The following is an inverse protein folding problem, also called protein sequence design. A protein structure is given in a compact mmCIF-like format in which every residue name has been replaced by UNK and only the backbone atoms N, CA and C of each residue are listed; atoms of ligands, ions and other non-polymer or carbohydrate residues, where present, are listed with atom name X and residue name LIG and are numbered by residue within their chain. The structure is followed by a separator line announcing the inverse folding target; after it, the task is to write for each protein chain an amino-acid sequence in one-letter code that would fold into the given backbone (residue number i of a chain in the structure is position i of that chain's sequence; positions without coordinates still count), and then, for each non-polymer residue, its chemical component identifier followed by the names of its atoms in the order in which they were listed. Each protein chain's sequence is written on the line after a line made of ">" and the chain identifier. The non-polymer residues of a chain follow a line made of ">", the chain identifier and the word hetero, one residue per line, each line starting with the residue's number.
data_IF_401515404148
#
_entry.id   IF_401515404148
#
_cell.length_a   1.000
_cell.length_b   1.000
_cell.length_c   1.000
_cell.angle_alpha   90.00
_cell.angle_beta   90.00
_cell.angle_gamma   90.00
#
_symmetry.space_group_name_H-M   'P 1'
#
loop_
_entity.id
_entity.type
_entity.pdbx_description
1 polymer ?
#
# COMPACT_ATOMS: atom_id res chain seq x y z
N UNK A 1 14.24 -2.59 16.10
CA UNK A 1 15.15 -1.01 15.79
C UNK A 1 15.44 -0.96 17.53
N UNK A 2 15.29 -1.55 18.41
CA UNK A 2 16.01 -1.58 19.83
C UNK A 2 17.32 -1.75 19.51
N UNK A 3 18.09 -2.29 19.01
CA UNK A 3 19.69 -2.40 18.85
C UNK A 3 20.29 -3.47 19.95
N UNK A 4 19.19 -3.81 20.95
CA UNK A 4 19.50 -5.34 21.40
C UNK A 4 19.13 -6.46 21.39
N UNK A 5 18.47 -6.43 19.63
CA UNK A 5 17.59 -7.96 19.31
C UNK A 5 18.70 -8.04 17.99
N UNK A 6 18.83 -8.14 16.46
CA UNK A 6 18.74 -8.30 15.17
C UNK A 6 19.85 -7.02 15.37
N UNK A 7 20.77 -7.71 14.31
CA UNK A 7 21.77 -6.68 14.18
C UNK A 7 21.72 -5.86 12.65
N UNK A 8 20.70 -4.63 13.07
CA UNK A 8 20.83 -4.07 12.03
C UNK A 8 22.25 -2.78 11.40
N UNK A 9 22.32 -2.43 10.14
CA UNK A 9 23.05 -1.00 10.19
C UNK A 9 21.90 -0.26 8.98
N UNK A 10 22.09 1.13 9.01
CA UNK A 10 21.26 2.00 8.18
C UNK A 10 22.52 3.31 7.99
N UNK A 11 22.02 3.78 7.28
CA UNK A 11 22.73 4.89 6.77
C UNK A 11 21.75 6.15 6.76
N UNK A 12 22.35 7.65 6.98
CA UNK A 12 21.74 8.77 7.21
C UNK A 12 22.16 9.48 6.02
N UNK A 13 21.04 9.80 4.93
CA UNK A 13 21.78 10.60 4.01
C UNK A 13 20.95 12.26 3.76
N UNK A 14 21.60 12.98 4.30
CA UNK A 14 21.30 14.38 4.24
C UNK A 14 21.74 15.12 2.84
N UNK A 15 21.45 16.04 2.44
CA UNK A 15 21.36 16.69 0.61
C UNK A 15 22.03 17.59 1.32
N UNK A 16 23.20 18.22 0.59
CA UNK A 16 24.02 19.12 0.55
C UNK A 16 23.31 19.89 -0.33
N UNK A 17 23.18 19.27 -1.92
CA UNK A 17 22.70 19.79 -3.28
C UNK A 17 21.06 19.77 -3.19
N UNK A 18 20.87 21.33 -3.36
CA UNK A 18 19.54 21.30 -4.14
C UNK A 18 18.90 21.57 -5.25
N UNK A 19 17.89 21.28 -5.65
CA UNK A 19 17.21 21.73 -6.86
C UNK A 19 16.28 22.37 -6.77
N UNK A 20 15.63 23.25 -7.95
CA UNK A 20 14.10 24.08 -7.54
C UNK A 20 13.11 23.10 -7.71
N UNK A 21 12.30 22.91 -6.79
CA UNK A 21 10.88 21.91 -6.89
C UNK A 21 9.62 23.04 -6.12
N UNK A 22 8.66 22.05 -5.75
CA UNK A 22 7.56 22.95 -5.04
C UNK A 22 6.78 21.83 -4.35
N UNK A 23 6.40 22.78 -2.62
CA UNK A 23 5.85 21.93 -1.70
C UNK A 23 4.41 22.83 -1.03
N UNK A 24 3.28 22.07 -1.50
CA UNK A 24 2.06 22.63 -0.73
C UNK A 24 1.94 24.06 -2.13
N UNK A 25 2.49 23.93 -3.56
CA UNK A 25 2.31 24.84 -4.04
C UNK A 25 3.21 26.06 -4.47
N UNK A 26 4.31 26.22 -2.97
CA UNK A 26 5.21 26.97 -2.82
C UNK A 26 6.60 26.51 -3.25
N UNK A 27 6.94 27.82 -3.66
CA UNK A 27 8.66 27.36 -4.57
C UNK A 27 9.47 26.62 -2.98
N UNK A 28 10.07 25.40 -3.72
CA UNK A 28 10.78 24.98 -2.36
C UNK A 28 12.27 24.53 -3.23
N UNK A 29 13.20 24.57 -2.09
CA UNK A 29 14.45 23.86 -2.73
C UNK A 29 14.48 22.35 -2.24
N UNK A 30 14.35 21.28 -2.97
CA UNK A 30 14.75 19.62 -2.30
C UNK A 30 15.70 19.46 -2.98
N UNK A 31 16.17 18.52 -1.55
CA UNK A 31 17.39 17.61 -1.57
C UNK A 31 17.26 17.22 -2.86
N UNK A 32 18.24 17.04 -3.61
CA UNK A 32 18.68 16.07 -5.15
C UNK A 32 18.53 14.83 -4.80
N UNK A 33 19.02 14.76 -4.11
CA UNK A 33 19.23 12.87 -3.49
C UNK A 33 17.63 12.61 -3.20
N UNK A 34 17.12 13.00 -2.17
CA UNK A 34 15.76 12.77 -1.36
C UNK A 34 15.12 12.48 -2.66
N UNK A 35 14.62 14.00 -3.12
CA UNK A 35 14.07 14.09 -4.28
C UNK A 35 13.91 13.09 -5.18
N UNK A 36 15.12 13.22 -5.88
CA UNK A 36 15.23 11.72 -6.96
C UNK A 36 14.77 10.21 -6.32
N UNK A 37 14.90 10.10 -5.32
CA UNK A 37 14.49 8.53 -5.11
C UNK A 37 12.80 8.64 -4.41
N UNK A 38 12.31 9.71 -4.04
CA UNK A 38 11.13 9.83 -3.99
C UNK A 38 10.00 9.86 -5.13
N UNK A 39 10.82 10.22 -5.89
CA UNK A 39 10.16 11.04 -7.94
C UNK A 39 10.11 9.66 -8.41
N UNK A 40 11.35 8.59 -8.29
CA UNK A 40 11.44 7.39 -8.85
C UNK A 40 10.23 6.43 -7.62
N UNK A 41 10.16 5.93 -6.73
CA UNK A 41 9.36 5.75 -6.03
C UNK A 41 7.79 5.70 -6.50
N UNK A 42 7.28 7.20 -6.40
CA UNK A 42 6.14 7.72 -7.21
C UNK A 42 5.77 7.22 -8.35
N UNK A 43 6.47 6.97 -9.28
CA UNK A 43 6.75 6.91 -10.49
C UNK A 43 6.11 5.26 -11.13
N UNK A 44 6.98 4.01 -9.86
CA UNK A 44 6.74 2.81 -9.72
C UNK A 44 5.50 2.83 -9.63
N UNK A 45 5.34 3.15 -8.19
CA UNK A 45 4.31 2.76 -7.56
C UNK A 45 2.79 3.01 -7.92
N UNK A 46 2.90 4.20 -8.60
CA UNK A 46 1.55 4.79 -9.71
C UNK A 46 1.63 4.62 -11.27
N UNK A 47 2.17 3.86 -11.68
CA UNK A 47 2.54 3.58 -13.10
C UNK A 47 2.93 4.40 -13.99
N UNK A 48 3.50 5.47 -13.50
CA UNK A 48 3.83 6.54 -14.71
C UNK A 48 5.35 6.66 -14.42
N UNK A 49 5.91 5.51 -14.81
CA UNK A 49 7.72 5.31 -15.07
C UNK A 49 7.81 6.27 -16.79
N UNK A 50 6.72 5.83 -17.56
CA UNK A 50 7.13 6.50 -18.66
C UNK A 50 6.03 7.70 -18.98
N UNK A 51 4.85 7.86 -18.02
CA UNK A 51 4.01 9.03 -18.38
C UNK A 51 4.14 10.25 -17.83
N UNK A 52 4.58 11.11 -18.59
CA UNK A 52 5.09 12.54 -18.00
C UNK A 52 3.37 13.61 -18.08
N UNK A 53 2.36 13.09 -18.22
CA UNK A 53 1.27 13.20 -17.64
C UNK A 53 1.01 13.61 -15.99
N UNK A 54 1.21 12.35 -15.38
CA UNK A 54 1.16 12.30 -13.92
C UNK A 54 1.83 13.65 -13.70
N UNK A 55 1.89 14.91 -12.92
CA UNK A 55 2.16 15.64 -12.08
C UNK A 55 2.48 15.03 -10.26
N UNK A 56 3.37 14.59 -10.32
CA UNK A 56 3.87 14.15 -9.01
C UNK A 56 5.15 14.95 -8.44
N UNK A 57 5.28 16.21 -8.80
CA UNK A 57 6.48 17.13 -8.42
C UNK A 57 6.42 17.42 -6.93
N UNK A 58 4.72 17.79 -6.89
CA UNK A 58 4.17 18.40 -5.38
C UNK A 58 3.34 16.97 -4.56
N UNK A 59 4.50 16.60 -3.38
CA UNK A 59 4.27 15.52 -2.70
C UNK A 59 2.82 15.29 -1.50
N UNK A 60 2.90 17.10 -1.19
CA UNK A 60 1.65 17.66 0.00
C UNK A 60 1.00 18.22 -0.83
N UNK A 61 0.66 18.58 -1.71
CA UNK A 61 -0.64 19.30 -2.30
C UNK A 61 -1.55 18.42 -2.20
N UNK A 62 -3.01 19.51 -2.02
CA UNK A 62 -4.72 18.41 -1.82
C UNK A 62 -4.82 17.60 -3.26
N UNK A 63 -4.44 18.44 -4.36
CA UNK A 63 -4.44 18.03 -5.99
C UNK A 63 -3.90 16.37 -5.63
N UNK A 64 -2.44 16.71 -5.24
CA UNK A 64 -1.91 15.10 -5.57
C UNK A 64 -2.24 14.07 -4.69
N UNK A 65 -2.75 14.39 -3.48
CA UNK A 65 -3.16 13.47 -2.22
C UNK A 65 -4.44 13.23 -2.72
N UNK A 66 -5.38 13.70 -3.03
CA UNK A 66 -6.84 13.29 -2.75
C UNK A 66 -7.17 12.86 -4.32
N UNK A 67 -6.50 13.81 -5.34
CA UNK A 67 -7.16 13.31 -7.21
C UNK A 67 -5.61 12.60 -7.54
N UNK A 68 -4.47 11.96 -7.33
CA UNK A 68 -4.09 11.47 -7.46
C UNK A 68 -3.80 9.70 -6.72
N UNK A 69 -3.08 10.12 -5.34
CA UNK A 69 -2.92 9.16 -4.39
C UNK A 69 -3.82 8.25 -3.88
N UNK A 70 -5.16 9.15 -3.04
CA UNK A 70 -6.47 8.37 -2.75
C UNK A 70 -6.99 7.76 -4.06
N UNK A 71 -7.10 8.80 -5.08
CA UNK A 71 -8.33 8.23 -5.97
C UNK A 71 -7.41 6.91 -6.95
N UNK A 72 -6.19 6.42 -6.81
CA UNK A 72 -5.25 5.07 -7.44
C UNK A 72 -5.60 4.65 -6.21
N UNK A 73 -5.16 4.55 -5.38
CA UNK A 73 -5.01 3.67 -4.27
C UNK A 73 -6.53 2.52 -3.89
N UNK A 74 -7.56 3.57 -3.79
CA UNK A 74 -9.30 3.08 -3.97
C UNK A 74 -9.77 2.65 -5.33
N UNK A 75 -9.04 2.94 -6.46
CA UNK A 75 -9.62 2.68 -7.54
C UNK A 75 -9.17 1.18 -8.26
N UNK A 76 -7.48 1.30 -6.99
CA UNK A 76 -7.16 -0.28 -7.53
C UNK A 76 -7.80 -1.26 -6.49
N UNK A 77 -7.95 -1.12 -5.11
CA UNK A 77 -8.27 -1.87 -4.32
C UNK A 77 -9.82 -2.16 -4.73
N UNK A 78 -10.59 -1.27 -5.05
CA UNK A 78 -12.04 -1.55 -5.51
C UNK A 78 -12.26 -2.80 -6.75
N UNK A 79 -11.22 -2.52 -7.61
CA UNK A 79 -10.80 -3.38 -8.52
C UNK A 79 -10.10 -4.44 -8.65
N UNK A 80 -9.34 -4.93 -7.14
CA UNK A 80 -8.80 -6.24 -6.91
C UNK A 80 -9.51 -6.86 -6.15
N UNK A 81 -10.59 -6.25 -5.23
CA UNK A 81 -11.68 -6.60 -4.34
C UNK A 81 -12.85 -7.40 -5.41
N UNK A 82 -13.00 -6.57 -6.18
CA UNK A 82 -14.03 -7.07 -7.18
C UNK A 82 -13.56 -8.51 -8.11
N UNK A 83 -12.31 -8.32 -8.62
CA UNK A 83 -11.86 -9.12 -9.38
C UNK A 83 -11.44 -10.33 -9.25
N UNK A 84 -10.85 -10.01 -7.92
CA UNK A 84 -10.36 -11.33 -7.17
C UNK A 84 -10.60 -11.98 -5.98
N UNK A 85 -11.42 -11.23 -5.23
CA UNK A 85 -12.18 -11.20 -3.60
C UNK A 85 -10.99 -11.81 -2.85
N UNK A 86 -9.76 -10.94 -2.97
CA UNK A 86 -8.29 -11.28 -2.29
C UNK A 86 -8.72 -10.68 -0.58
N UNK A 87 -7.78 -11.28 0.22
CA UNK A 87 -7.49 -11.00 1.45
C UNK A 87 -6.27 -10.17 1.53
N UNK A 88 -5.92 -9.79 2.37
CA UNK A 88 -6.97 -9.31 3.31
C UNK A 88 -7.76 -8.12 2.73
N UNK A 89 -9.39 -8.16 3.73
CA UNK A 89 -10.44 -7.38 3.33
C UNK A 89 -11.02 -6.85 4.06
N UNK A 90 -11.64 -5.68 3.91
CA UNK A 90 -12.53 -5.37 4.82
C UNK A 90 -13.95 -5.85 4.87
N UNK A 91 -14.17 -6.76 4.04
CA UNK A 91 -15.42 -7.20 4.18
C UNK A 91 -15.19 -8.77 5.17
N UNK A 92 -14.27 -8.95 5.96
CA UNK A 92 -13.98 -9.86 6.52
C UNK A 92 -13.19 -9.63 7.75
N UNK A 93 -14.18 -8.76 8.96
CA UNK A 93 -14.21 -8.73 10.40
C UNK A 93 -13.80 -9.84 11.03
N UNK A 94 -14.49 -11.17 10.64
CA UNK A 94 -13.45 -12.47 11.63
C UNK A 94 -13.44 -13.14 11.18
N UNK A 95 -13.28 -14.56 11.92
CA UNK A 95 -12.79 -15.62 11.31
C UNK A 95 -13.69 -16.53 10.78
N UNK A 96 -15.43 -16.13 11.46
CA UNK A 96 -16.42 -16.95 11.13
C UNK A 96 -17.10 -16.62 9.37
N UNK A 97 -16.71 -15.35 9.06
CA UNK A 97 -17.05 -14.72 8.22
C UNK A 97 -15.46 -15.18 6.89
N UNK A 98 -14.68 -15.54 7.22
CA UNK A 98 -13.32 -15.86 6.44
C UNK A 98 -13.69 -17.23 5.66
N UNK A 99 -14.58 -18.15 6.14
CA UNK A 99 -14.82 -19.37 5.13
C UNK A 99 -15.71 -19.20 4.49
N UNK A 100 -16.99 -18.44 4.50
CA UNK A 100 -17.88 -17.80 3.12
C UNK A 100 -17.58 -17.00 2.17
N UNK A 101 -16.19 -16.06 2.42
CA UNK A 101 -16.29 -15.06 1.80
C UNK A 101 -14.65 -15.99 0.67
N UNK A 102 -14.55 -17.19 1.17
CA UNK A 102 -13.16 -17.25 0.44
C UNK A 102 -14.22 -18.53 -0.39
N UNK A 103 -15.00 -19.08 0.24
CA UNK A 103 -16.17 -20.48 -0.96
C UNK A 103 -16.97 -19.15 -1.91
N UNK A 104 -17.02 -18.40 -2.18
CA UNK A 104 -17.42 -17.63 -2.92
C UNK A 104 -16.56 -17.19 -3.97
N UNK A 105 -16.67 -17.95 -5.56
CA UNK A 105 -15.72 -17.48 -6.73
C UNK A 105 -15.75 -16.59 -6.68
N UNK A 106 -14.25 -15.87 -7.04
CA UNK A 106 -14.31 -14.36 -7.91
C UNK A 106 -14.45 -14.47 -9.41
N UNK A 107 -14.48 -12.79 -9.59
CA UNK A 107 -15.12 -12.63 -11.57
C UNK A 107 -14.16 -13.22 -12.11
N UNK A 108 -12.66 -13.39 -11.62
CA UNK A 108 -11.21 -13.80 -12.43
C UNK A 108 -11.57 -15.37 -12.64
N UNK A 109 -12.30 -16.16 -12.43
CA UNK A 109 -12.53 -17.53 -12.34
C UNK A 109 -14.00 -17.72 -13.15
N UNK A 110 -14.85 -17.01 -12.78
CA UNK A 110 -16.38 -17.03 -13.39
C UNK A 110 -16.46 -16.13 -14.73
N UNK A 111 -15.90 -15.68 -15.25
CA UNK A 111 -15.37 -14.51 -16.44
C UNK A 111 -14.28 -14.02 -16.59
N UNK A 112 -12.99 -14.89 -17.21
CA UNK A 112 -11.57 -14.21 -17.61
C UNK A 112 -11.80 -13.11 -18.18
N UNK A 113 -12.62 -12.76 -19.25
CA UNK A 113 -12.74 -11.40 -19.84
C UNK A 113 -12.91 -9.99 -19.48
N UNK A 114 -14.23 -10.21 -18.99
CA UNK A 114 -14.89 -9.49 -18.20
C UNK A 114 -13.66 -8.42 -16.73
N UNK A 115 -13.26 -9.62 -16.15
CA UNK A 115 -11.57 -9.60 -15.42
C UNK A 115 -11.10 -9.13 -15.96
N UNK A 116 -10.61 -9.44 -17.36
CA UNK A 116 -9.49 -8.72 -18.27
C UNK A 116 -9.42 -7.02 -18.76
N UNK A 117 -11.41 -7.11 -18.53
CA UNK A 117 -11.65 -5.39 -19.11
C UNK A 117 -11.63 -4.69 -17.82
N UNK A 118 -11.49 -5.36 -16.60
CA UNK A 118 -11.59 -4.59 -14.92
C UNK A 118 -10.04 -3.88 -14.74
N UNK A 119 -9.49 -5.40 -15.35
CA UNK A 119 -7.99 -4.95 -14.79
C UNK A 119 -7.36 -4.41 -15.53
N UNK A 120 -7.64 -3.84 -17.00
CA UNK A 120 -7.05 -2.53 -17.95
C UNK A 120 -7.44 -1.30 -16.90
N UNK A 121 -8.32 -1.11 -15.46
CA UNK A 121 -8.12 0.30 -15.18
C UNK A 121 -7.51 0.40 -14.40
N UNK A 122 -6.48 -0.39 -13.85
CA UNK A 122 -5.95 -0.73 -12.95
C UNK A 122 -4.49 0.30 -13.26
N UNK A 123 -4.20 1.08 -12.77
CA UNK A 123 -2.40 2.09 -12.59
C UNK A 123 -1.96 1.84 -11.43
N UNK A 124 -0.59 0.94 -11.69
CA UNK A 124 0.34 1.36 -10.56
C UNK A 124 0.33 0.23 -9.68
N UNK A 125 1.02 0.41 -8.73
CA UNK A 125 0.52 -0.77 -7.27
C UNK A 125 -0.27 -0.43 -6.04
N UNK A 126 -0.33 0.84 -5.86
CA UNK A 126 -0.59 0.91 -5.03
C UNK A 126 -2.37 0.67 -4.45
N UNK A 127 -2.55 0.15 -3.11
CA UNK A 127 -3.77 -0.60 -2.76
C UNK A 127 -4.15 0.33 -0.99
N UNK A 128 -5.44 0.44 -1.36
CA UNK A 128 -5.61 0.98 0.37
C UNK A 128 -5.28 -0.06 1.31
N UNK A 129 -4.98 -0.15 2.78
CA UNK A 129 -4.61 -1.30 3.59
C UNK A 129 -5.76 -1.08 4.13
N UNK A 130 -6.28 -2.18 4.23
CA UNK A 130 -7.85 -2.80 4.99
C UNK A 130 -7.13 -2.64 5.82
N UNK A 131 -8.02 -1.97 7.31
CA UNK A 131 -8.08 -1.54 8.36
C UNK A 131 -9.23 -2.22 9.15
N UNK A 132 -10.30 -2.78 8.66
CA UNK A 132 -11.49 -3.60 9.66
C UNK A 132 -11.25 -5.09 9.26
N UNK A 133 -10.61 -5.76 8.28
CA UNK A 133 -9.95 -7.55 8.60
C UNK A 133 -9.54 -7.73 9.59
N UNK A 134 -10.29 -8.49 10.19
CA UNK A 134 -10.40 -9.53 11.26
C UNK A 134 -10.50 -8.41 12.44
N UNK A 135 -11.05 -7.40 12.63
CA UNK A 135 -11.16 -6.61 13.97
C UNK A 135 -11.82 -6.75 15.11
N UNK A 136 -12.84 -8.06 14.88
CA UNK A 136 -13.54 -8.42 15.77
C UNK A 136 -12.87 -10.19 16.16
N UNK A 137 -11.68 -10.29 15.89
CA UNK A 137 -10.62 -11.31 16.60
C UNK A 137 -9.19 -10.71 17.03
N UNK A 138 -9.15 -11.54 18.11
CA UNK A 138 -7.92 -11.55 18.89
C UNK A 138 -6.96 -12.42 18.31
N UNK A 139 -5.72 -11.31 17.27
CA UNK A 139 -5.08 -12.31 16.55
C UNK A 139 -3.67 -12.56 17.68
N UNK A 140 -3.53 -12.51 18.46
CA UNK A 140 -2.44 -13.24 19.36
C UNK A 140 -2.83 -14.44 19.41
N UNK A 141 -1.75 -15.37 19.37
CA UNK A 141 -1.73 -16.98 19.52
C UNK A 141 -3.01 -17.27 20.60
N UNK A 142 -3.92 -18.46 20.55
CA UNK A 142 -4.47 -18.83 21.57
C UNK A 142 -3.87 -19.36 22.75
N UNK A 143 -3.92 -18.85 23.59
CA UNK A 143 -4.11 -19.99 25.43
C UNK A 143 -4.02 -21.28 25.22
N UNK A 144 -2.78 -21.56 25.48
CA UNK A 144 -2.19 -23.59 25.23
C UNK A 144 -2.06 -23.83 24.06
N UNK A 145 -1.52 -22.89 23.06
CA UNK A 145 -1.08 -23.40 21.91
C UNK A 145 0.81 -23.26 22.13
N UNK A 146 1.36 -24.09 21.26
CA UNK A 146 3.00 -23.75 21.51
C UNK A 146 3.30 -22.35 21.01
N UNK A 147 2.63 -21.33 19.98
CA UNK A 147 2.65 -20.55 19.73
C UNK A 147 2.74 -19.45 20.59
N UNK A 148 1.27 -19.45 21.58
CA UNK A 148 1.26 -18.57 22.83
C UNK A 148 2.22 -18.62 24.16
N UNK A 149 3.38 -19.86 24.02
CA UNK A 149 4.03 -19.95 24.75
C UNK A 149 5.47 -18.95 24.46
N UNK A 150 5.74 -18.27 23.35
CA UNK A 150 6.81 -18.34 22.49
C UNK A 150 6.67 -16.35 23.01
N UNK A 151 7.67 -15.81 23.37
CA UNK A 151 7.44 -14.59 24.17
C UNK A 151 7.26 -13.83 22.95
N UNK A 152 6.52 -12.80 23.43
CA UNK A 152 6.03 -11.48 22.41
C UNK A 152 6.92 -10.79 22.11
N UNK A 153 8.37 -10.70 22.36
CA UNK A 153 9.78 -10.14 21.61
C UNK A 153 10.04 -11.02 20.27
N UNK A 154 9.23 -12.05 20.33
CA UNK A 154 9.79 -12.68 18.54
C UNK A 154 8.81 -12.23 17.88
N UNK A 155 7.63 -11.58 18.18
CA UNK A 155 6.36 -11.03 17.10
C UNK A 155 6.81 -9.31 16.86
N UNK A 156 8.02 -8.54 17.93
CA UNK A 156 7.93 -7.08 17.72
C UNK A 156 9.78 -6.84 17.45
#
# INVERSE_FOLDING_TARGET
>A
MMGKRDSEMAVIIQDTETVPSVMDGEAYKAGKFALSLRMHCFRLLLGCLNDPNVNIQDPVSDRFFKEVWVATTARNTTIFDKVFRCLPSDEVQNFLHLPEFIAKSALATQDRVKAQEELQRIRGFVVQLPFLFLSGENLLPSVGTKEAIVPMETWT
#
